data_IF_131770752776
#
_entry.id   IF_131770752776
#
_cell.length_a   1.000
_cell.length_b   1.000
_cell.length_c   1.000
_cell.angle_alpha   90.00
_cell.angle_beta   90.00
_cell.angle_gamma   90.00
#
_symmetry.space_group_name_H-M   'P 1'
#
loop_
_entity.id
_entity.type
_entity.pdbx_description
1 polymer ?
#
# COMPACT_ATOMS: atom_id res chain seq x y z
N UNK A 1 -2.50 0.69 -12.07
CA UNK A 1 -1.82 1.32 -12.36
C UNK A 1 -2.22 2.58 -11.80
N UNK A 2 -3.59 3.23 -12.36
CA UNK A 2 -4.50 4.49 -11.71
C UNK A 2 -3.98 5.47 -10.80
N UNK A 3 -3.14 4.71 -9.60
CA UNK A 3 -2.21 6.12 -9.06
C UNK A 3 -1.42 6.98 -9.24
N UNK A 4 -0.11 5.53 -10.01
CA UNK A 4 0.71 6.16 -11.17
C UNK A 4 0.16 7.37 -11.95
N UNK A 5 -0.91 6.96 -13.07
CA UNK A 5 -1.07 7.45 -13.65
C UNK A 5 -1.51 8.86 -13.61
N UNK A 6 -2.85 8.74 -12.54
CA UNK A 6 -2.88 9.62 -11.94
C UNK A 6 -1.93 11.42 -11.24
N UNK A 7 -1.19 10.30 -10.98
CA UNK A 7 0.32 11.18 -10.68
C UNK A 7 1.13 11.78 -11.58
N UNK A 8 1.14 11.12 -12.92
CA UNK A 8 1.96 11.47 -13.97
C UNK A 8 1.36 12.50 -14.76
N UNK A 9 -0.34 12.14 -14.57
CA UNK A 9 -0.86 13.41 -15.61
C UNK A 9 -1.30 14.50 -14.92
N UNK A 10 -1.76 14.55 -13.69
CA UNK A 10 -1.96 15.70 -12.67
C UNK A 10 -0.80 16.32 -12.75
N UNK A 11 0.44 16.02 -12.12
CA UNK A 11 1.14 16.68 -11.78
C UNK A 11 1.80 18.16 -12.46
N UNK A 12 1.65 18.13 -13.47
CA UNK A 12 1.59 19.74 -14.07
C UNK A 12 0.51 20.51 -14.45
N UNK A 13 -1.06 19.79 -13.95
CA UNK A 13 -2.17 20.48 -14.25
C UNK A 13 -3.39 20.86 -13.22
N UNK A 14 -2.32 19.56 -12.39
CA UNK A 14 -3.26 20.46 -10.82
C UNK A 14 -2.21 19.40 -9.61
N UNK A 15 -1.52 20.45 -9.64
CA UNK A 15 -0.51 20.18 -8.48
C UNK A 15 -1.01 19.97 -7.13
N UNK A 16 -2.05 20.68 -6.87
CA UNK A 16 -2.42 20.50 -5.66
C UNK A 16 -3.17 19.55 -5.54
N UNK A 17 -3.68 18.84 -6.03
CA UNK A 17 -4.57 16.96 -6.08
C UNK A 17 -3.45 16.43 -6.08
N UNK A 18 -2.61 16.50 -6.30
CA UNK A 18 -1.56 15.34 -6.92
C UNK A 18 -0.62 15.15 -5.35
N UNK A 19 -0.46 16.67 -4.65
CA UNK A 19 0.03 17.02 -3.48
C UNK A 19 -0.81 16.84 -2.21
N UNK A 20 -2.12 16.91 -2.32
CA UNK A 20 -2.85 16.01 -0.98
C UNK A 20 -2.44 14.38 -1.22
N UNK A 21 -2.56 14.07 -2.49
CA UNK A 21 -2.23 12.88 -2.27
C UNK A 21 -0.88 11.89 -2.21
N UNK A 22 0.24 12.78 -1.43
CA UNK A 22 1.16 12.75 -1.40
C UNK A 22 1.93 11.48 -0.81
N UNK A 23 1.49 11.82 0.85
CA UNK A 23 1.58 10.89 2.28
C UNK A 23 0.97 9.41 2.21
N UNK A 24 -0.80 9.47 1.42
CA UNK A 24 -1.00 8.57 1.01
C UNK A 24 -0.35 7.24 0.07
N UNK A 25 0.38 8.14 -0.54
CA UNK A 25 1.17 7.69 -1.88
C UNK A 25 2.13 6.77 -1.78
N UNK A 26 2.61 7.66 -0.65
CA UNK A 26 4.05 6.99 -0.14
C UNK A 26 3.86 6.01 0.18
N UNK A 27 2.84 5.65 1.31
CA UNK A 27 2.39 4.58 2.20
C UNK A 27 1.90 3.58 1.56
N UNK A 28 0.81 4.02 0.66
CA UNK A 28 0.42 2.72 -0.15
C UNK A 28 1.82 2.16 -1.06
N UNK A 29 2.77 2.62 -1.78
CA UNK A 29 4.10 1.88 -2.36
C UNK A 29 4.61 1.55 -1.18
N UNK A 30 5.00 2.36 0.14
CA UNK A 30 5.68 1.02 1.08
C UNK A 30 4.56 -0.57 1.27
N UNK A 31 3.27 0.07 1.69
CA UNK A 31 2.66 -1.53 2.04
C UNK A 31 2.74 -2.44 0.81
N UNK A 32 2.85 -1.79 -0.65
CA UNK A 32 2.73 -2.63 -1.92
C UNK A 32 3.95 -3.59 -2.06
N UNK A 33 5.29 -2.78 -1.73
CA UNK A 33 6.75 -3.93 -2.14
C UNK A 33 6.78 -4.12 -0.66
N UNK A 34 6.34 -3.68 0.69
CA UNK A 34 6.77 -4.67 1.77
C UNK A 34 5.46 -6.02 1.66
N UNK A 35 4.16 -6.23 1.17
CA UNK A 35 3.64 -7.50 1.10
C UNK A 35 3.88 -8.14 -0.26
N UNK A 36 4.40 -7.33 -1.45
CA UNK A 36 5.63 -8.63 -2.23
C UNK A 36 6.94 -9.20 -1.51
N UNK A 37 7.26 -8.64 -0.96
CA UNK A 37 8.60 -8.93 -0.38
C UNK A 37 7.96 -10.03 1.26
N UNK A 38 7.21 -9.85 1.75
CA UNK A 38 6.38 -11.00 2.71
C UNK A 38 5.59 -11.89 1.80
N UNK A 39 5.05 -11.89 0.49
CA UNK A 39 4.74 -12.78 -0.17
C UNK A 39 5.87 -13.82 -1.05
N UNK A 40 6.93 -13.00 -1.22
CA UNK A 40 8.57 -13.95 -1.69
C UNK A 40 8.66 -14.50 -0.68
N UNK A 41 8.51 -13.77 0.50
CA UNK A 41 9.05 -15.16 1.98
C UNK A 41 8.20 -16.40 2.49
N UNK A 42 7.07 -15.96 2.04
CA UNK A 42 5.88 -17.01 1.89
C UNK A 42 6.35 -18.29 1.36
N UNK A 43 6.40 -18.09 0.19
CA UNK A 43 6.97 -19.37 -1.11
C UNK A 43 7.67 -19.84 -0.68
N UNK A 44 9.33 -19.38 -0.21
CA UNK A 44 10.19 -20.02 0.38
C UNK A 44 10.06 -20.93 1.64
N UNK A 45 9.14 -20.09 2.44
CA UNK A 45 8.64 -20.41 3.93
C UNK A 45 8.45 -21.90 3.65
N UNK A 46 6.94 -21.81 2.54
CA UNK A 46 6.32 -23.50 2.31
C UNK A 46 7.07 -23.91 1.64
N UNK A 47 8.23 -23.56 0.94
CA UNK A 47 8.87 -24.72 0.19
C UNK A 47 10.13 -25.51 1.35
N UNK A 48 10.65 -25.08 2.16
CA UNK A 48 11.39 -25.41 3.71
C UNK A 48 10.83 -25.89 4.59
N UNK A 49 8.98 -25.34 5.05
CA UNK A 49 8.67 -26.22 5.56
C UNK A 49 8.16 -27.70 5.15
N UNK A 50 8.14 -27.91 4.05
CA UNK A 50 8.16 -29.21 3.61
C UNK A 50 9.59 -30.19 3.26
N UNK A 51 10.47 -29.41 3.56
CA UNK A 51 11.75 -30.26 3.85
C UNK A 51 11.65 -30.36 5.79
N UNK A 52 11.12 -29.91 6.27
CA UNK A 52 11.04 -29.85 7.85
C UNK A 52 12.27 -28.95 8.53
N UNK A 53 12.55 -27.79 7.89
CA UNK A 53 13.69 -26.91 8.44
C UNK A 53 12.77 -26.13 9.07
N UNK A 54 13.33 -25.31 9.80
CA UNK A 54 13.20 -24.97 10.90
C UNK A 54 11.49 -24.32 11.09
N UNK A 55 10.78 -25.75 10.90
CA UNK A 55 9.05 -25.95 10.80
C UNK A 55 8.50 -24.70 12.15
N UNK A 56 9.33 -24.43 12.74
CA UNK A 56 8.53 -23.09 13.27
C UNK A 56 8.83 -21.87 13.25
N UNK A 57 9.81 -21.75 12.91
CA UNK A 57 9.76 -20.30 11.90
C UNK A 57 9.26 -20.30 10.52
N UNK A 58 9.09 -21.20 9.77
CA UNK A 58 8.68 -21.55 8.82
C UNK A 58 7.43 -21.02 8.83
N UNK A 59 6.02 -21.62 9.42
CA UNK A 59 5.08 -21.39 10.43
C UNK A 59 4.81 -20.12 10.22
N UNK A 60 5.35 -19.41 11.71
CA UNK A 60 5.15 -18.18 11.69
C UNK A 60 5.05 -17.25 10.42
N UNK A 61 6.19 -17.23 9.57
CA UNK A 61 6.21 -16.74 8.69
C UNK A 61 5.61 -16.92 7.32
N UNK A 62 4.95 -17.82 7.37
CA UNK A 62 3.38 -18.16 6.64
C UNK A 62 2.36 -17.03 7.42
N UNK A 63 2.65 -17.31 8.62
CA UNK A 63 1.37 -16.44 9.29
C UNK A 63 1.73 -14.98 9.25
N UNK A 64 2.42 -14.50 9.07
CA UNK A 64 2.83 -13.16 8.99
C UNK A 64 2.70 -12.33 7.82
N UNK A 65 3.10 -13.08 7.32
CA UNK A 65 2.86 -13.05 5.52
C UNK A 65 1.10 -12.70 5.08
N UNK A 66 0.10 -14.13 5.66
CA UNK A 66 -0.87 -13.73 5.98
C UNK A 66 -1.81 -12.76 6.59
N UNK A 67 -0.99 -12.66 7.72
CA UNK A 67 -1.88 -11.21 8.40
C UNK A 67 -1.54 -10.33 7.61
N UNK A 68 -0.01 -9.83 7.28
CA UNK A 68 0.11 -8.64 6.56
C UNK A 68 -0.97 -8.30 5.05
N UNK A 69 -1.15 -9.50 4.58
CA UNK A 69 -2.26 -9.56 3.21
C UNK A 69 -3.65 -8.76 3.75
N UNK A 70 -4.14 -9.89 4.89
CA UNK A 70 -6.03 -9.72 5.13
C UNK A 70 -5.55 -8.21 5.61
N UNK A 71 -5.02 -8.19 6.46
CA UNK A 71 -5.16 -6.85 7.35
C UNK A 71 -4.49 -5.30 6.83
N UNK A 72 -3.38 -5.08 6.12
CA UNK A 72 -2.43 -4.17 5.66
C UNK A 72 -2.98 -3.83 4.27
N UNK A 73 -2.81 -5.41 3.13
CA UNK A 73 -2.14 -4.83 1.77
C UNK A 73 -3.92 -4.62 1.53
N UNK A 74 -5.27 -5.13 2.16
CA UNK A 74 -6.37 -5.31 1.94
C UNK A 74 -7.00 -4.02 1.83
N UNK A 75 -6.44 -3.38 2.31
CA UNK A 75 -6.28 -1.49 2.44
C UNK A 75 -6.06 -0.74 1.46
N UNK A 76 -5.23 -1.69 0.40
CA UNK A 76 -4.63 -0.51 -0.75
C UNK A 76 -5.68 -0.24 -1.83
N UNK A 77 -7.43 -1.01 -2.20
CA UNK A 77 -8.04 0.11 -2.62
C UNK A 77 -8.41 1.13 -2.13
N UNK A 78 -8.88 1.31 -0.98
CA UNK A 78 -9.08 2.78 -0.18
C UNK A 78 -8.17 3.48 -0.46
N UNK A 79 -6.65 3.24 0.02
CA UNK A 79 -5.81 4.33 0.26
C UNK A 79 -5.52 4.77 -1.77
N UNK A 80 -5.87 3.68 -2.58
CA UNK A 80 -5.43 4.44 -4.26
C UNK A 80 -6.91 5.15 -4.57
N UNK A 81 -8.03 5.18 -4.18
CA UNK A 81 -9.64 6.12 -3.63
C UNK A 81 -9.33 7.10 -3.30
N UNK A 82 -8.42 7.65 -1.85
CA UNK A 82 -8.07 8.88 -1.82
C UNK A 82 -7.06 9.51 -2.22
N UNK A 83 -6.18 8.62 -2.89
CA UNK A 83 -5.74 9.67 -4.14
C UNK A 83 -5.81 10.26 -4.94
N UNK A 84 -6.87 9.38 -5.41
CA UNK A 84 -6.95 9.25 -7.23
C UNK A 84 -8.11 10.78 -6.87
N UNK A 85 -9.27 10.43 -6.00
CA UNK A 85 -10.55 10.85 -5.71
C UNK A 85 -10.72 12.04 -5.06
N UNK A 86 -9.48 11.81 -3.41
CA UNK A 86 -9.79 12.62 -2.17
C UNK A 86 -9.48 14.06 -2.57
N UNK A 87 -8.48 14.52 -3.89
CA UNK A 87 -8.08 15.65 -3.46
C UNK A 87 -8.85 17.00 -3.37
N UNK A 88 -10.18 17.08 -3.79
CA UNK A 88 -11.04 18.12 -3.37
C UNK A 88 -11.13 18.26 -1.91
N UNK A 89 -12.06 17.33 -1.04
CA UNK A 89 -11.57 17.69 -0.03
C UNK A 89 -10.99 17.85 0.89
N UNK A 90 -9.47 17.74 0.42
CA UNK A 90 -8.56 18.81 1.24
C UNK A 90 -8.59 20.13 1.01
N UNK A 91 -8.48 20.59 -0.40
CA UNK A 91 -8.93 21.69 -0.27
C UNK A 91 -10.28 22.51 -0.32
N UNK A 92 -11.32 21.81 0.12
CA UNK A 92 -12.60 22.73 0.22
C UNK A 92 -12.66 23.35 1.52
N UNK A 93 -11.88 23.54 2.35
CA UNK A 93 -12.22 24.47 3.87
C UNK A 93 -11.48 25.64 3.50
N UNK A 94 -12.10 27.22 3.45
CA UNK A 94 -11.57 27.98 3.52
C UNK A 94 -10.64 28.33 4.56
N UNK A 95 -9.45 28.89 4.59
CA UNK A 95 -8.16 29.32 4.95
C UNK A 95 -8.65 29.79 6.40
N UNK A 96 -9.92 30.72 6.84
CA UNK A 96 -10.48 31.43 7.41
C UNK A 96 -11.53 30.50 8.61
N UNK A 97 -11.97 29.53 7.92
CA UNK A 97 -12.45 28.41 8.58
C UNK A 97 -11.86 27.37 9.31
N UNK A 98 -10.57 27.10 9.28
CA UNK A 98 -9.51 26.38 10.19
C UNK A 98 -9.52 27.11 11.89
#
# INVERSE_FOLDING_TARGET
>A
LDVVDFVAQQGKGSPNAVFAGSVPYLMLAGNLVAGWQLARSLLVAEDLLRTGQDTAFMQAKIATARFYADHILARAPGVRDSIVEGADSVTALPLEAF
#
